data_IF_815392507641
#
_entry.id   IF_815392507641
#
_cell.length_a   1.000
_cell.length_b   1.000
_cell.length_c   1.000
_cell.angle_alpha   90.00
_cell.angle_beta   90.00
_cell.angle_gamma   90.00
#
_symmetry.space_group_name_H-M   'P 1'
#
loop_
_entity.id
_entity.type
_entity.pdbx_description
1 polymer ?
#
# COMPACT_ATOMS: atom_id res chain seq x y z
N UNK A 1 -17.96 -20.36 -10.60
CA UNK A 1 -16.65 -20.34 -10.47
C UNK A 1 -16.42 -19.39 -8.95
N UNK A 2 -15.60 -19.58 -8.26
CA UNK A 2 -15.08 -19.09 -7.02
C UNK A 2 -14.33 -17.95 -7.23
N UNK A 3 -15.20 -16.38 -7.44
CA UNK A 3 -13.94 -15.66 -7.40
C UNK A 3 -13.20 -15.48 -6.14
N UNK A 4 -11.45 -15.62 -6.19
CA UNK A 4 -10.91 -15.33 -5.11
C UNK A 4 -10.23 -13.52 -4.96
N UNK A 5 -10.74 -13.07 -4.20
CA UNK A 5 -10.43 -12.12 -3.72
C UNK A 5 -9.01 -12.07 -3.28
N UNK A 6 -8.10 -11.50 -4.32
CA UNK A 6 -6.46 -11.65 -4.05
C UNK A 6 -6.49 -10.23 -3.33
N UNK A 7 -6.12 -10.46 -2.58
CA UNK A 7 -5.47 -9.19 -1.48
C UNK A 7 -3.99 -9.71 -1.32
N UNK A 8 -2.88 -8.30 -2.17
CA UNK A 8 -1.90 -8.01 -1.78
C UNK A 8 -1.53 -6.83 -1.27
N UNK A 9 -0.65 -6.72 -0.55
CA UNK A 9 0.20 -6.41 0.05
C UNK A 9 1.78 -5.90 -0.15
N UNK A 10 1.79 -4.57 -0.42
CA UNK A 10 3.17 -3.80 -0.62
C UNK A 10 3.75 -2.90 1.25
N UNK A 11 5.25 -3.32 1.04
CA UNK A 11 5.89 -2.32 2.10
C UNK A 11 6.52 -1.19 1.38
N UNK A 12 6.32 0.31 1.30
CA UNK A 12 7.66 1.26 0.65
C UNK A 12 8.07 1.56 1.80
N UNK A 13 9.39 1.72 1.00
CA UNK A 13 10.57 1.97 1.87
C UNK A 13 11.23 3.35 1.16
N UNK A 14 11.75 4.37 2.50
CA UNK A 14 12.27 5.74 2.07
C UNK A 14 13.26 6.25 2.85
N UNK A 15 14.35 6.59 2.59
CA UNK A 15 15.11 7.10 3.50
C UNK A 15 14.77 8.91 3.89
N UNK A 16 13.85 9.17 3.06
CA UNK A 16 13.23 10.34 3.57
C UNK A 16 11.49 10.42 3.79
N UNK A 17 11.13 11.21 4.48
CA UNK A 17 9.62 10.80 5.04
C UNK A 17 8.85 11.46 3.81
N UNK A 18 8.84 12.32 2.88
CA UNK A 18 8.48 13.59 1.71
C UNK A 18 8.38 12.32 0.31
N UNK A 19 9.59 11.61 0.09
CA UNK A 19 9.77 10.60 -0.54
C UNK A 19 8.26 9.20 -0.53
N UNK A 20 8.57 8.99 0.92
CA UNK A 20 7.59 8.18 1.42
C UNK A 20 6.48 8.07 1.21
N UNK A 21 5.73 9.57 1.31
CA UNK A 21 4.36 10.01 1.50
C UNK A 21 4.23 10.34 0.03
N UNK A 22 5.23 10.77 -0.94
CA UNK A 22 5.30 10.47 -2.25
C UNK A 22 4.83 9.33 -3.14
N UNK A 23 5.33 8.42 -2.89
CA UNK A 23 5.09 6.64 -2.99
C UNK A 23 3.57 6.27 -3.03
N UNK A 24 3.48 6.33 -1.58
CA UNK A 24 2.17 6.17 -0.88
C UNK A 24 1.45 6.37 -1.48
N UNK A 25 1.48 8.29 -2.07
CA UNK A 25 0.23 8.63 -2.68
C UNK A 25 -0.22 8.32 -3.78
N UNK A 26 1.38 7.86 -4.37
CA UNK A 26 1.14 6.83 -6.03
C UNK A 26 0.14 6.36 -5.71
N UNK A 27 0.64 5.20 -5.36
CA UNK A 27 -0.45 3.79 -4.74
C UNK A 27 -1.44 4.02 -5.02
N UNK A 28 -1.75 4.83 -3.93
CA UNK A 28 -3.45 5.53 -3.51
C UNK A 28 -4.24 5.91 -4.61
N UNK A 29 -3.22 6.65 -5.86
CA UNK A 29 -4.18 6.55 -6.89
C UNK A 29 -4.43 5.65 -8.03
N UNK A 30 -3.23 4.34 -8.17
CA UNK A 30 -3.35 3.36 -8.59
C UNK A 30 -4.34 2.51 -7.89
N UNK A 31 -5.10 2.68 -6.46
CA UNK A 31 -6.26 1.71 -6.10
C UNK A 31 -5.35 1.65 -4.57
N UNK A 32 -4.35 1.67 -4.86
CA UNK A 32 -4.37 0.71 -3.23
C UNK A 32 -4.53 1.38 -2.18
N UNK A 33 -5.04 0.86 -1.07
CA UNK A 33 -5.31 1.52 0.42
C UNK A 33 -4.12 1.75 1.44
N UNK A 34 -3.82 2.32 1.84
CA UNK A 34 -2.96 2.68 3.15
C UNK A 34 -3.50 2.02 4.38
N UNK A 35 -2.64 0.84 4.75
CA UNK A 35 -2.78 -0.04 5.71
C UNK A 35 -1.58 0.56 7.05
N UNK A 36 -2.34 0.89 8.19
CA UNK A 36 -1.61 1.40 9.49
C UNK A 36 -0.95 2.96 9.47
N UNK A 37 0.08 3.00 10.15
CA UNK A 37 0.94 4.40 9.75
C UNK A 37 2.08 5.03 9.46
N UNK A 38 3.55 5.29 9.42
CA UNK A 38 4.55 5.33 9.06
C UNK A 38 5.33 5.15 10.38
N UNK A 39 6.32 4.14 10.10
CA UNK A 39 7.18 3.60 11.06
C UNK A 39 8.82 3.67 10.36
N UNK A 40 9.68 3.94 11.77
CA UNK A 40 10.99 4.41 11.29
C UNK A 40 11.66 3.12 11.88
N UNK A 41 12.68 2.32 11.08
CA UNK A 41 13.35 1.28 10.78
C UNK A 41 14.34 1.36 11.43
N UNK A 42 15.40 0.56 12.28
CA UNK A 42 16.80 0.42 12.75
C UNK A 42 17.85 1.02 11.65
N UNK A 43 17.54 0.42 10.42
CA UNK A 43 18.56 1.06 9.60
C UNK A 43 18.16 2.59 9.08
N UNK A 44 17.23 3.85 10.00
CA UNK A 44 17.40 4.41 9.72
C UNK A 44 16.24 5.38 8.41
N UNK A 45 15.34 4.28 7.51
CA UNK A 45 14.63 4.38 6.58
C UNK A 45 13.02 4.43 7.50
N UNK A 46 12.24 5.23 6.78
CA UNK A 46 10.85 4.86 7.23
C UNK A 46 10.15 4.14 6.15
N UNK A 47 8.88 3.51 6.32
CA UNK A 47 8.38 2.40 5.73
C UNK A 47 6.61 2.83 5.62
N UNK A 48 6.12 2.61 5.22
CA UNK A 48 4.61 2.46 5.22
C UNK A 48 4.04 1.20 4.61
N UNK A 49 3.12 0.13 4.91
CA UNK A 49 2.39 -0.68 4.65
C UNK A 49 1.37 -0.06 3.74
N UNK A 50 0.76 -0.63 2.16
CA UNK A 50 -0.57 -0.52 1.59
C UNK A 50 -1.25 -1.63 1.20
N UNK A 51 -2.11 -1.89 0.80
CA UNK A 51 -2.82 -3.31 0.60
C UNK A 51 -4.06 -2.94 -0.79
N UNK A 52 -3.81 -3.85 -1.83
CA UNK A 52 -4.56 -3.76 -2.82
C UNK A 52 -5.72 -5.09 -2.53
N UNK A 53 -7.27 -4.41 -2.99
CA UNK A 53 -7.38 -5.90 -3.20
C UNK A 53 -8.76 -5.42 -4.30
N UNK A 54 -8.40 -6.70 -5.40
CA UNK A 54 -8.89 -6.60 -6.32
C UNK A 54 -10.54 -7.08 -5.76
N UNK A 55 -11.08 -5.99 -5.90
CA UNK A 55 -12.77 -6.31 -5.73
C UNK A 55 -13.17 -7.01 -6.97
N UNK A 56 -14.01 -7.87 -7.04
CA UNK A 56 -14.70 -8.83 -7.54
C UNK A 56 -15.45 -7.88 -8.51
N UNK A 57 -16.33 -7.58 -9.22
CA UNK A 57 -17.02 -6.64 -10.00
C UNK A 57 -17.92 -6.58 -9.27
N UNK A 58 -19.26 -6.14 -9.20
CA UNK A 58 -20.45 -5.20 -8.59
C UNK A 58 -21.25 -6.50 -9.41
N UNK A 59 -22.00 -7.68 -9.23
CA UNK A 59 -22.27 -8.68 -9.54
C UNK A 59 -23.70 -8.56 -10.67
N UNK A 60 -23.73 -7.44 -11.12
CA UNK A 60 -24.89 -6.81 -11.86
C UNK A 60 -25.66 -7.87 -13.10
#
# INVERSE_FOLDING_TARGET
MTEWTATNYAVVYSPDLKHLVKEVQKLITEGWKPQGGIASTDTGLYQAMVRFQNEPPPSS
#
